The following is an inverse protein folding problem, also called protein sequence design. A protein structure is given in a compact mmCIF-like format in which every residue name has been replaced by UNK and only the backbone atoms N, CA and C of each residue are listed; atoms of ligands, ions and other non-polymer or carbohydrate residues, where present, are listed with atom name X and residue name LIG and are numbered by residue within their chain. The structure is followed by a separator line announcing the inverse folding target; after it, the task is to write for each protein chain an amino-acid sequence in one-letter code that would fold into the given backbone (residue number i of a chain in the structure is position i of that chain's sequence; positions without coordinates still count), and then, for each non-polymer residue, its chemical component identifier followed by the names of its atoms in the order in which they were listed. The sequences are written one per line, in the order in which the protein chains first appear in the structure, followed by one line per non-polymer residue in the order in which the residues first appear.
data_IF_425970874376
#
_entry.id   IF_425970874376
#
_cell.length_a   1.000
_cell.length_b   1.000
_cell.length_c   1.000
_cell.angle_alpha   90.00
_cell.angle_beta   90.00
_cell.angle_gamma   90.00
#
_symmetry.space_group_name_H-M   'P 1'
#
loop_
_entity.id
_entity.type
_entity.pdbx_description
1 polymer ?
#
# COMPACT_ATOMS: atom_id res chain seq x y z
N UNK A 1 -14.37 -10.47 5.49
CA UNK A 1 -13.03 -10.36 5.46
C UNK A 1 -12.65 -9.39 6.51
N UNK A 2 -13.06 -7.90 6.41
CA UNK A 2 -12.26 -6.85 7.38
C UNK A 2 -13.24 -7.23 8.62
N UNK A 3 -14.20 -7.45 8.96
CA UNK A 3 -14.15 -7.89 10.79
C UNK A 3 -13.38 -8.90 11.05
N UNK A 4 -12.90 -10.01 10.06
CA UNK A 4 -12.14 -11.46 10.68
C UNK A 4 -10.92 -10.67 11.07
N UNK A 5 -10.46 -9.63 9.85
CA UNK A 5 -9.24 -9.28 10.12
C UNK A 5 -9.04 -8.36 11.51
N UNK A 6 -10.07 -7.45 11.92
CA UNK A 6 -10.90 -6.44 13.37
C UNK A 6 -10.70 -7.09 14.62
N UNK A 7 -11.34 -8.45 14.35
CA UNK A 7 -11.46 -9.20 15.51
C UNK A 7 -9.94 -10.14 15.95
N UNK A 8 -9.04 -10.43 14.77
CA UNK A 8 -7.79 -10.62 15.09
C UNK A 8 -6.77 -10.01 15.55
N UNK A 9 -6.84 -8.51 15.26
CA UNK A 9 -6.16 -7.12 15.96
C UNK A 9 -6.67 -7.14 17.33
N UNK A 10 -7.67 -7.28 17.74
CA UNK A 10 -8.31 -7.30 18.96
C UNK A 10 -7.88 -7.99 19.99
N UNK A 11 -7.45 -9.55 19.33
CA UNK A 11 -6.36 -10.50 20.18
C UNK A 11 -4.89 -10.72 19.79
N UNK A 12 -4.55 -8.95 19.22
CA UNK A 12 -2.61 -9.39 18.30
C UNK A 12 -2.71 -10.24 17.88
N UNK A 13 -3.31 -10.61 16.87
CA UNK A 13 -3.09 -11.83 16.28
C UNK A 13 -3.17 -11.52 14.46
N UNK A 14 -3.30 -10.20 14.16
CA UNK A 14 -3.51 -10.18 12.70
C UNK A 14 -2.12 -10.62 12.55
N UNK A 15 -1.17 -10.67 12.70
CA UNK A 15 0.18 -11.22 11.75
C UNK A 15 -0.12 -12.54 11.64
N UNK A 16 -0.25 -13.65 12.53
CA UNK A 16 -0.43 -15.13 12.22
C UNK A 16 -1.45 -15.37 11.53
N UNK A 17 -2.47 -14.41 11.17
CA UNK A 17 -3.76 -14.24 10.78
C UNK A 17 -3.33 -14.39 8.78
N UNK A 18 -2.87 -12.89 9.01
CA UNK A 18 -1.97 -12.80 7.49
C UNK A 18 -0.90 -13.58 6.93
N UNK A 19 -0.20 -14.37 7.86
CA UNK A 19 0.85 -15.04 7.42
C UNK A 19 0.04 -16.60 7.26
N UNK A 20 -0.77 -16.74 8.53
CA UNK A 20 -1.93 -18.29 6.93
C UNK A 20 -2.62 -18.08 5.72
N UNK A 21 -3.30 -16.82 6.04
CA UNK A 21 -3.97 -16.07 4.50
C UNK A 21 -3.38 -16.12 3.23
N UNK A 22 -2.12 -15.24 2.97
CA UNK A 22 -1.58 -15.33 2.45
C UNK A 22 -0.24 -15.46 2.06
N UNK A 23 0.04 -15.72 0.76
CA UNK A 23 1.62 -16.60 0.39
C UNK A 23 2.81 -15.54 0.68
N UNK A 24 4.27 -15.75 0.39
CA UNK A 24 4.92 -14.64 0.99
C UNK A 24 4.81 -13.80 -0.40
N UNK A 25 4.40 -14.22 -0.90
CA UNK A 25 4.94 -13.50 -2.55
C UNK A 25 3.53 -12.61 -2.20
N UNK A 26 2.44 -13.16 -1.98
CA UNK A 26 1.27 -12.22 -1.33
C UNK A 26 1.67 -10.52 -0.51
N UNK A 27 2.15 -10.98 0.20
CA UNK A 27 3.11 -10.27 1.33
C UNK A 27 3.79 -8.96 0.97
N UNK A 28 4.81 -9.61 0.37
CA UNK A 28 5.84 -9.10 -0.50
C UNK A 28 5.35 -8.25 -1.60
N UNK A 29 4.18 -8.42 -2.43
CA UNK A 29 3.32 -7.64 -3.53
C UNK A 29 2.66 -6.48 -2.14
N UNK A 30 1.77 -6.63 -1.63
CA UNK A 30 1.03 -5.98 -0.57
C UNK A 30 2.00 -4.62 -0.16
N UNK A 31 3.11 -5.09 0.38
CA UNK A 31 4.12 -4.11 0.60
C UNK A 31 4.93 -3.40 -0.42
N UNK A 32 5.25 -3.93 -1.80
CA UNK A 32 5.83 -2.94 -2.82
C UNK A 32 4.16 -2.06 -2.90
N UNK A 33 3.18 -2.59 -3.25
CA UNK A 33 1.94 -1.25 -2.95
C UNK A 33 1.88 -0.46 -2.29
N UNK A 34 1.92 -0.24 -1.05
CA UNK A 34 2.46 0.14 0.13
C UNK A 34 3.32 1.51 -0.07
N UNK A 35 4.68 1.09 -0.47
CA UNK A 35 5.41 2.21 -0.73
C UNK A 35 5.21 2.28 -2.03
N UNK A 36 4.48 2.12 -2.72
CA UNK A 36 4.12 2.64 -4.11
C UNK A 36 2.72 4.03 -3.72
N UNK A 37 2.23 3.47 -3.15
CA UNK A 37 1.03 4.23 -2.62
C UNK A 37 1.53 5.79 -1.95
N UNK A 38 1.99 5.40 -0.68
CA UNK A 38 3.76 5.67 -0.04
C UNK A 38 4.15 7.32 -0.84
N UNK A 39 4.77 6.64 -2.26
CA UNK A 39 5.48 7.74 -2.84
C UNK A 39 4.98 8.56 -3.93
N UNK A 40 3.86 7.81 -4.24
CA UNK A 40 2.85 8.66 -5.53
C UNK A 40 2.22 9.55 -4.36
N UNK A 41 1.49 9.82 -3.14
CA UNK A 41 1.30 11.01 -2.07
C UNK A 41 1.96 11.86 -1.84
N UNK A 42 3.23 11.48 -1.80
CA UNK A 42 4.51 12.37 -1.37
C UNK A 42 4.75 13.02 -2.73
N UNK A 43 4.78 12.36 -3.66
CA UNK A 43 4.94 13.63 -5.60
C UNK A 43 6.12 14.10 -5.49
N UNK A 44 7.50 13.84 -4.61
CA UNK A 44 8.60 13.73 -4.64
C UNK A 44 9.57 13.33 -6.07
N UNK A 45 8.84 12.41 -6.93
CA UNK A 45 9.58 11.40 -7.78
C UNK A 45 8.50 11.19 -9.31
N UNK A 46 9.40 11.24 -10.09
CA UNK A 46 8.43 10.79 -11.52
C UNK A 46 8.28 9.27 -11.42
N UNK A 47 6.93 9.02 -11.98
CA UNK A 47 6.33 7.50 -12.16
C UNK A 47 7.59 6.63 -12.90
N UNK A 48 8.16 7.05 -13.77
CA UNK A 48 9.60 6.65 -14.11
C UNK A 48 10.30 5.81 -13.29
N UNK A 49 11.45 7.39 -12.17
CA UNK A 49 11.94 6.89 -11.08
C UNK A 49 11.23 5.73 -10.24
N UNK A 50 10.14 5.76 -9.56
CA UNK A 50 9.35 5.42 -8.91
C UNK A 50 9.90 3.65 -9.62
N UNK A 51 9.39 3.04 -10.29
CA UNK A 51 9.12 2.11 -11.01
C UNK A 51 10.90 1.70 -11.45
N UNK A 52 11.83 2.45 -11.69
CA UNK A 52 12.96 1.99 -11.74
C UNK A 52 13.27 1.58 -9.83
N UNK A 53 12.94 2.44 -8.82
CA UNK A 53 13.67 2.19 -7.80
C UNK A 53 12.77 1.15 -6.98
N UNK A 54 11.28 0.83 -6.89
CA UNK A 54 10.55 -0.19 -6.15
C UNK A 54 10.52 -1.66 -7.20
N UNK A 55 11.87 -1.62 -8.95
CA UNK A 55 11.94 -2.69 -9.30
C UNK A 55 10.31 -2.88 -10.02
N UNK A 56 9.01 -1.77 -10.42
CA UNK A 56 7.95 -2.66 -10.44
C UNK A 56 7.66 -2.21 -11.34
N UNK A 57 6.58 -2.72 -12.96
CA UNK A 57 6.81 -1.60 -14.42
C UNK A 57 5.82 -0.96 -14.21
N UNK A 58 6.24 -0.10 -14.98
CA UNK A 58 5.45 1.43 -14.89
C UNK A 58 3.96 1.41 -14.98
N UNK A 59 3.43 0.66 -15.61
CA UNK A 59 1.93 0.41 -15.58
C UNK A 59 1.12 -0.21 -14.29
N UNK A 60 2.14 -0.33 -13.59
CA UNK A 60 1.71 -0.88 -12.19
C UNK A 60 1.78 0.73 -11.32
N UNK A 61 2.85 1.71 -11.93
CA UNK A 61 2.92 2.80 -10.54
C UNK A 61 1.63 3.94 -12.07
N UNK A 62 1.51 3.55 -12.89
CA UNK A 62 0.38 4.14 -13.40
C UNK A 62 -1.24 4.06 -13.22
N UNK A 63 -0.95 2.15 -12.90
CA UNK A 63 -2.50 2.40 -12.00
C UNK A 63 -2.82 2.42 -10.85
N UNK A 64 -1.52 2.91 -10.07
CA UNK A 64 -1.74 3.65 -8.29
C UNK A 64 -1.87 4.56 -8.83
N UNK A 65 -1.42 5.48 -9.23
CA UNK A 65 -1.37 6.90 -9.58
C UNK A 65 -3.03 7.59 -9.87
N UNK A 66 -4.07 6.78 -11.06
CA UNK A 66 -4.92 7.19 -11.35
C UNK A 66 -6.15 6.54 -10.19
N UNK A 67 -6.11 4.95 -9.27
CA UNK A 67 -6.62 5.10 -8.22
C UNK A 67 -6.59 5.66 -7.08
N UNK A 68 -5.28 6.83 -6.88
CA UNK A 68 -4.94 7.90 -5.71
C UNK A 68 -5.75 8.98 -6.54
N UNK A 69 -5.86 9.25 -7.89
CA UNK A 69 -6.30 10.94 -8.21
C UNK A 69 -8.04 10.56 -7.82
N UNK A 70 -8.63 9.30 -7.29
CA UNK A 70 -10.44 8.94 -7.25
C UNK A 70 -10.22 9.34 -5.47
N UNK A 71 -8.98 9.32 -5.18
CA UNK A 71 -9.45 9.83 -3.38
C UNK A 71 -9.39 11.19 -3.11
N UNK A 72 -10.17 11.21 -1.94
CA UNK A 72 -10.24 12.63 -1.81
C UNK A 72 -9.18 13.35 -1.10
N UNK A 73 -8.86 14.50 -0.91
CA UNK A 73 -7.66 15.04 -0.27
C UNK A 73 -8.12 14.60 1.31
N UNK A 74 -8.54 14.73 2.04
CA UNK A 74 -8.79 14.41 3.42
C UNK A 74 -8.26 13.02 3.84
N UNK A 75 -8.60 12.09 2.72
CA UNK A 75 -8.36 10.55 3.16
C UNK A 75 -7.04 10.52 2.40
N UNK A 76 -6.37 11.23 1.40
CA UNK A 76 -5.03 11.24 1.00
C UNK A 76 -4.13 11.55 2.58
N UNK A 77 -4.63 12.69 3.08
CA UNK A 77 -3.98 13.27 4.04
C UNK A 77 -3.74 12.18 5.32
N UNK A 78 -4.86 11.77 5.82
CA UNK A 78 -4.91 10.68 6.69
C UNK A 78 -4.13 9.47 5.93
N UNK A 79 -4.38 9.11 4.91
CA UNK A 79 -3.07 8.02 4.39
C UNK A 79 -1.39 7.93 4.54
N UNK A 80 -1.20 9.80 4.24
CA UNK A 80 0.05 9.98 3.80
C UNK A 80 0.47 10.05 5.68
N UNK A 81 -0.46 10.43 6.17
CA UNK A 81 0.31 10.78 8.00
C UNK A 81 0.02 9.12 8.85
N UNK A 82 -0.59 8.29 8.21
CA UNK A 82 -0.62 6.99 8.55
C UNK A 82 0.69 6.08 7.71
N UNK A 83 1.06 6.72 6.77
CA UNK A 83 2.40 5.84 6.42
C UNK A 83 3.63 6.50 6.64
N UNK A 84 3.54 7.63 7.12
CA UNK A 84 4.94 8.26 7.76
C UNK A 84 5.54 7.93 8.73
N UNK A 85 4.85 6.89 9.30
CA UNK A 85 5.08 6.51 11.19
C UNK A 85 6.25 5.32 10.79
#
# INVERSE_FOLDING_TARGET
MVELIQRAAKDDKESELLNMLLTQDERDTLTARVNIVYELLRGDMSQRQLSQMLGVGIATITRGSNELKRVDKDTKTWLLGMLEK
#
